data_IF_411381198078
#
_entry.id   IF_411381198078
#
_cell.length_a   1.000
_cell.length_b   1.000
_cell.length_c   1.000
_cell.angle_alpha   90.00
_cell.angle_beta   90.00
_cell.angle_gamma   90.00
#
_symmetry.space_group_name_H-M   'P 1'
#
loop_
_entity.id
_entity.type
_entity.pdbx_description
1 polymer ?
#
# COMPACT_ATOMS: atom_id res chain seq x y z
N UNK A 1 -2.78 -2.82 17.63
CA UNK A 1 -4.20 -3.70 17.88
C UNK A 1 -4.88 -3.38 16.52
N UNK A 2 -4.80 -2.15 15.94
CA UNK A 2 -6.36 -1.58 14.91
C UNK A 2 -6.06 -2.70 13.65
N UNK A 3 -5.47 -3.26 12.68
CA UNK A 3 -5.23 -4.04 11.96
C UNK A 3 -5.68 -5.82 12.53
N UNK A 4 -5.41 -6.52 13.80
CA UNK A 4 -6.24 -7.61 14.46
C UNK A 4 -7.64 -7.66 14.39
N UNK A 5 -8.23 -5.87 14.86
CA UNK A 5 -9.59 -6.06 15.21
C UNK A 5 -10.42 -6.17 13.75
N UNK A 6 -9.92 -5.28 12.28
CA UNK A 6 -10.44 -5.57 11.19
C UNK A 6 -10.26 -6.95 11.17
N UNK A 7 -8.86 -7.61 10.94
CA UNK A 7 -9.08 -9.24 10.72
C UNK A 7 -9.55 -10.33 11.49
N UNK A 8 -9.92 -9.86 12.96
CA UNK A 8 -10.79 -10.67 13.27
C UNK A 8 -12.65 -10.69 13.24
N UNK A 9 -13.09 -9.17 12.80
CA UNK A 9 -14.05 -8.88 12.56
C UNK A 9 -14.22 -9.55 11.01
N UNK A 10 -13.51 -9.62 10.40
CA UNK A 10 -13.59 -10.16 9.05
C UNK A 10 -13.87 -11.87 9.06
N UNK A 11 -13.09 -12.05 9.72
CA UNK A 11 -13.17 -13.62 10.21
C UNK A 11 -14.63 -14.52 10.56
N UNK A 12 -14.78 -13.50 12.00
CA UNK A 12 -16.21 -13.45 12.50
C UNK A 12 -16.98 -13.75 11.33
N UNK A 13 -17.51 -12.58 10.29
CA UNK A 13 -18.33 -12.49 9.17
C UNK A 13 -18.26 -13.52 8.12
N UNK A 14 -16.95 -13.86 8.26
CA UNK A 14 -16.77 -15.47 7.25
C UNK A 14 -17.20 -16.30 7.74
N UNK A 15 -16.68 -16.83 8.92
CA UNK A 15 -17.06 -18.25 9.41
C UNK A 15 -18.62 -18.49 9.39
N UNK A 16 -19.81 -16.92 9.60
CA UNK A 16 -20.44 -16.81 9.87
C UNK A 16 -21.84 -17.14 8.83
N UNK A 17 -21.01 -16.63 7.64
CA UNK A 17 -21.67 -17.06 6.45
C UNK A 17 -21.15 -18.41 5.69
N UNK A 18 -20.13 -18.83 6.37
CA UNK A 18 -19.66 -20.31 6.12
C UNK A 18 -21.04 -21.25 6.94
N UNK A 19 -20.93 -21.09 7.94
CA UNK A 19 -22.04 -21.83 8.45
C UNK A 19 -23.59 -21.59 8.08
N UNK A 20 -23.83 -20.89 7.24
CA UNK A 20 -25.38 -20.44 6.63
C UNK A 20 -25.50 -21.40 5.46
N UNK A 21 -24.29 -21.79 4.97
CA UNK A 21 -24.31 -22.73 3.65
C UNK A 21 -23.85 -21.67 2.38
N UNK A 22 -23.41 -20.99 2.77
CA UNK A 22 -22.94 -19.92 1.71
C UNK A 22 -21.50 -19.82 1.17
N UNK A 23 -21.08 -19.74 -0.35
CA UNK A 23 -19.88 -19.62 0.16
C UNK A 23 -18.86 -18.49 -0.06
N UNK A 24 -17.95 -18.56 0.07
CA UNK A 24 -16.93 -17.44 0.96
C UNK A 24 -15.89 -17.46 0.33
N UNK A 25 -15.34 -16.47 0.03
CA UNK A 25 -14.02 -16.00 -0.32
C UNK A 25 -13.47 -14.88 0.84
N UNK A 26 -12.60 -15.44 0.97
CA UNK A 26 -11.91 -14.36 2.13
C UNK A 26 -10.18 -14.37 2.31
N UNK A 27 -9.61 -14.17 1.16
CA UNK A 27 -8.56 -14.06 1.24
C UNK A 27 -7.36 -13.39 1.79
N UNK A 28 -5.92 -13.31 2.48
CA UNK A 28 -5.06 -12.94 2.63
C UNK A 28 -4.46 -11.63 1.77
N UNK A 29 -4.68 -10.47 1.15
CA UNK A 29 -3.69 -9.89 0.31
C UNK A 29 -2.59 -8.85 1.16
N UNK A 30 -1.59 -8.39 0.34
CA UNK A 30 -0.51 -8.00 1.20
C UNK A 30 -0.36 -6.80 0.51
N UNK A 31 -0.29 -5.69 1.39
CA UNK A 31 -0.21 -4.13 0.90
C UNK A 31 1.73 -4.05 0.96
N UNK A 32 2.07 -4.59 -0.05
CA UNK A 32 3.48 -4.78 0.07
C UNK A 32 4.65 -3.30 -0.77
N UNK A 33 3.61 -2.50 -1.45
CA UNK A 33 4.99 -1.40 -1.64
C UNK A 33 4.76 -0.49 -1.10
N UNK A 34 5.95 0.59 -0.69
CA UNK A 34 6.23 1.81 -0.15
C UNK A 34 6.91 2.22 0.40
N UNK A 35 7.08 3.42 0.61
CA UNK A 35 8.21 4.27 1.47
C UNK A 35 8.91 3.87 2.82
N UNK A 36 7.86 2.95 3.57
CA UNK A 36 8.34 1.93 4.67
C UNK A 36 9.22 1.29 4.64
N UNK A 37 8.81 0.34 3.94
CA UNK A 37 9.93 -0.88 3.48
C UNK A 37 10.92 -0.71 2.62
N UNK A 38 11.03 0.57 2.30
CA UNK A 38 12.62 1.37 1.39
C UNK A 38 13.35 1.75 2.19
N UNK A 39 12.69 2.92 3.03
CA UNK A 39 13.39 3.28 4.64
C UNK A 39 13.89 2.86 5.78
N UNK A 40 13.20 1.14 5.59
CA UNK A 40 13.54 0.22 6.46
C UNK A 40 14.64 -0.62 5.92
N UNK A 41 14.84 -0.78 4.86
CA UNK A 41 15.63 -1.69 4.04
C UNK A 41 16.86 -0.33 4.22
N UNK A 42 17.13 0.88 4.16
CA UNK A 42 18.13 1.58 4.26
C UNK A 42 18.55 1.21 5.28
N UNK A 43 18.01 1.85 6.18
CA UNK A 43 18.56 1.51 7.49
C UNK A 43 19.03 0.51 7.82
N UNK A 44 18.41 -0.97 7.62
CA UNK A 44 19.13 -2.03 8.05
C UNK A 44 19.98 -2.72 6.89
N UNK A 45 20.42 -1.87 6.08
CA UNK A 45 21.15 -2.07 4.69
C UNK A 45 21.00 -3.75 4.34
N UNK A 46 19.68 -3.47 3.75
CA UNK A 46 19.25 -4.69 3.26
C UNK A 46 18.49 -4.57 1.70
N UNK A 47 17.92 -5.24 1.29
CA UNK A 47 17.38 -4.96 0.04
C UNK A 47 15.67 -5.35 0.44
N UNK A 48 14.90 -3.87 -0.18
CA UNK A 48 13.59 -3.85 -0.02
C UNK A 48 12.72 -5.00 -0.16
N UNK A 49 12.81 -5.57 -1.18
CA UNK A 49 12.24 -6.76 -1.84
C UNK A 49 12.24 -7.89 -0.30
N UNK A 50 13.78 -8.49 -0.36
CA UNK A 50 14.24 -9.04 1.22
C UNK A 50 13.57 -9.07 2.24
N UNK A 51 13.66 -7.31 2.73
CA UNK A 51 12.68 -6.84 4.10
C UNK A 51 11.41 -7.43 4.36
N UNK A 52 10.84 -7.37 2.78
CA UNK A 52 9.09 -7.25 2.37
C UNK A 52 8.80 -8.63 2.90
N UNK A 53 9.54 -9.37 2.09
CA UNK A 53 8.92 -11.13 2.12
C UNK A 53 9.44 -11.65 3.51
N UNK A 54 10.28 -10.88 4.03
CA UNK A 54 10.90 -11.28 5.26
C UNK A 54 9.33 -11.36 6.73
N UNK A 55 9.13 -9.74 6.32
CA UNK A 55 7.92 -9.38 6.56
C UNK A 55 6.90 -10.32 6.70
N UNK A 56 6.44 -10.46 5.43
CA UNK A 56 5.02 -11.21 5.44
C UNK A 56 4.86 -12.48 5.79
N UNK A 57 6.47 -13.46 5.85
CA UNK A 57 6.28 -14.79 6.52
C UNK A 57 6.17 -14.56 7.69
N UNK A 58 6.85 -13.31 8.67
CA UNK A 58 6.93 -13.37 10.08
C UNK A 58 5.04 -13.04 10.46
N UNK A 59 4.85 -12.17 9.77
CA UNK A 59 3.08 -11.94 9.80
C UNK A 59 2.23 -13.11 9.77
N UNK A 60 2.67 -14.01 8.12
CA UNK A 60 1.42 -14.98 8.24
C UNK A 60 1.88 -15.79 8.94
N UNK A 61 2.75 -16.26 9.67
CA UNK A 61 3.25 -16.88 10.93
C UNK A 61 2.38 -16.92 12.39
N UNK A 62 2.01 -15.61 12.31
CA UNK A 62 1.94 -14.98 13.60
C UNK A 62 0.13 -14.83 13.14
N UNK A 63 -0.44 -14.26 12.14
CA UNK A 63 -1.79 -14.75 12.07
C UNK A 63 -2.36 -16.13 11.96
N UNK A 64 -1.36 -16.87 11.69
CA UNK A 64 -2.49 -17.89 11.74
C UNK A 64 -2.14 -18.84 12.92
N UNK A 65 -1.53 -18.28 13.78
CA UNK A 65 -1.11 -18.69 15.03
C UNK A 65 -3.01 -17.94 15.98
N UNK A 66 -3.70 -17.11 14.96
CA UNK A 66 -5.15 -16.41 15.71
C UNK A 66 -5.71 -17.71 15.04
N UNK A 67 -5.77 -18.47 14.50
CA UNK A 67 -6.43 -19.23 13.99
C UNK A 67 -7.30 -18.47 13.07
N UNK A 68 -7.06 -17.79 12.15
CA UNK A 68 -8.20 -17.08 10.95
C UNK A 68 -8.45 -17.59 10.05
N UNK A 69 -9.77 -17.87 9.86
CA UNK A 69 -10.20 -18.50 8.55
C UNK A 69 -9.99 -17.80 7.25
N UNK A 70 -8.36 -17.67 6.46
CA UNK A 70 -8.06 -16.96 5.61
C UNK A 70 -7.63 -17.93 4.79
N UNK A 71 -8.30 -17.62 3.65
CA UNK A 71 -7.99 -18.43 2.06
C UNK A 71 -6.52 -18.34 1.70
N UNK A 72 -5.58 -19.22 2.25
CA UNK A 72 -3.98 -18.86 1.96
C UNK A 72 -3.72 -19.85 0.59
N UNK A 73 -4.89 -19.91 0.08
CA UNK A 73 -4.10 -20.73 -1.25
C UNK A 73 -4.46 -19.76 -2.71
N UNK A 74 -5.30 -18.50 -1.61
CA UNK A 74 -5.48 -17.46 -2.52
C UNK A 74 -4.91 -16.42 -2.34
N UNK A 75 -3.89 -16.79 -1.66
CA UNK A 75 -2.71 -15.34 -1.05
C UNK A 75 -1.95 -14.21 -1.83
N UNK A 76 -2.17 -13.33 -1.97
CA UNK A 76 -1.83 -12.44 -3.10
C UNK A 76 -0.99 -11.23 -2.40
N UNK A 77 0.62 -10.67 -2.63
CA UNK A 77 1.13 -9.71 -2.45
C UNK A 77 1.12 -8.69 -3.64
N UNK A 78 0.89 -7.42 -3.70
CA UNK A 78 0.96 -5.99 -4.22
C UNK A 78 2.45 -5.91 -5.30
N UNK A 79 2.88 -6.79 -4.47
CA UNK A 79 4.76 -6.27 -5.36
C UNK A 79 4.62 -7.44 -6.18
N UNK A 80 3.86 -8.67 -5.98
CA UNK A 80 4.28 -9.26 -7.00
C UNK A 80 3.73 -8.99 -8.69
N UNK A 81 4.91 -9.49 -9.66
CA UNK A 81 4.54 -9.42 -10.97
C UNK A 81 3.09 -9.62 -11.69
N UNK A 82 2.79 -10.68 -11.22
CA UNK A 82 1.33 -11.35 -11.14
C UNK A 82 0.14 -10.50 -11.12
N UNK A 83 0.50 -9.60 -9.60
CA UNK A 83 -0.60 -9.05 -9.33
C UNK A 83 -0.63 -7.13 -10.44
N UNK A 84 0.78 -6.57 -9.82
CA UNK A 84 0.76 -5.54 -10.23
C UNK A 84 1.22 -5.06 -12.18
N UNK A 85 1.12 -6.20 -12.84
CA UNK A 85 0.75 -6.13 -14.26
C UNK A 85 -0.44 -5.72 -15.40
N UNK A 86 -1.60 -6.84 -14.09
CA UNK A 86 -2.63 -5.37 -14.07
C UNK A 86 -3.21 -4.04 -13.56
N UNK A 87 -2.43 -3.81 -12.80
CA UNK A 87 -2.39 -2.27 -12.20
C UNK A 87 -1.88 -1.11 -13.75
N UNK A 88 -0.68 -1.95 -13.85
CA UNK A 88 -0.07 -1.35 -15.31
C UNK A 88 -0.71 -1.37 -16.70
N UNK A 89 -1.51 -2.27 -16.78
CA UNK A 89 -2.62 -2.16 -18.01
C UNK A 89 -3.71 -1.09 -17.69
N UNK A 90 -4.58 -1.15 -16.59
CA UNK A 90 -5.08 -0.35 -16.15
C UNK A 90 -4.68 1.35 -16.27
N UNK A 91 -3.79 1.81 -15.68
CA UNK A 91 -3.08 2.71 -16.17
C UNK A 91 -2.45 2.84 -17.42
N UNK A 92 -2.58 2.10 -18.48
CA UNK A 92 -2.34 2.44 -19.73
C UNK A 92 -3.54 2.62 -20.31
N UNK A 93 -4.35 2.13 -20.13
CA UNK A 93 -6.17 2.30 -20.45
C UNK A 93 -6.64 3.66 -19.93
N UNK A 94 -6.50 3.88 -18.67
CA UNK A 94 -6.31 5.51 -18.06
C UNK A 94 -5.60 6.95 -18.31
N UNK A 95 -4.58 6.39 -19.35
CA UNK A 95 -3.92 7.15 -20.09
C UNK A 95 -4.24 7.52 -21.18
N UNK A 96 -4.57 6.35 -21.81
CA UNK A 96 -5.13 6.37 -23.13
C UNK A 96 -6.73 7.09 -23.26
N UNK A 97 -6.99 7.05 -22.02
CA UNK A 97 -8.32 7.34 -22.09
C UNK A 97 -8.01 9.08 -21.55
N UNK A 98 -7.27 10.07 -21.50
CA UNK A 98 -7.06 10.84 -21.09
C UNK A 98 -7.24 10.83 -19.51
N UNK A 99 -7.48 10.28 -19.02
CA UNK A 99 -7.45 10.52 -17.33
C UNK A 99 -6.35 10.63 -16.65
N UNK A 100 -5.42 10.11 -17.33
CA UNK A 100 -4.18 10.06 -16.66
C UNK A 100 -3.41 10.76 -17.37
N UNK A 101 -2.34 12.14 -16.61
CA UNK A 101 -1.73 12.87 -17.65
C UNK A 101 -0.31 13.00 -16.59
N UNK A 102 0.27 13.87 -17.36
CA UNK A 102 1.86 14.49 -16.47
C UNK A 102 1.90 15.98 -16.70
N UNK A 103 2.17 16.36 -15.35
CA UNK A 103 2.60 17.62 -15.59
C UNK A 103 3.18 18.12 -14.50
N UNK A 104 4.19 19.37 -15.15
CA UNK A 104 5.23 20.29 -13.75
C UNK A 104 3.65 20.53 -12.27
N UNK A 105 4.04 19.84 -10.98
CA UNK A 105 3.68 20.46 -10.48
C UNK A 105 4.81 20.87 -9.03
N UNK A 106 3.85 22.26 -8.10
CA UNK A 106 4.92 22.26 -7.03
C UNK A 106 4.41 21.34 -6.34
N UNK A 107 5.24 20.42 -5.22
CA UNK A 107 5.44 19.74 -4.40
C UNK A 107 5.67 19.88 -3.17
N UNK A 108 5.60 19.29 -2.14
CA UNK A 108 5.87 19.14 -0.70
C UNK A 108 7.60 18.33 -0.74
N UNK A 109 8.52 18.92 -0.64
CA UNK A 109 9.51 17.64 -0.83
C UNK A 109 10.48 17.85 0.33
N UNK A 110 10.30 16.65 0.89
CA UNK A 110 11.15 16.13 2.37
C UNK A 110 12.55 15.92 1.79
N UNK A 111 13.41 16.59 2.23
CA UNK A 111 14.78 16.39 2.01
C UNK A 111 15.93 15.10 2.89
N UNK A 112 14.96 14.54 3.69
CA UNK A 112 15.70 13.89 4.94
C UNK A 112 15.38 12.37 4.03
N UNK A 113 14.05 12.08 3.76
CA UNK A 113 13.11 10.88 2.95
C UNK A 113 13.39 11.08 1.36
N UNK A 114 13.86 11.95 0.91
CA UNK A 114 13.61 12.00 -0.60
C UNK A 114 12.47 11.85 -0.88
N UNK A 115 11.15 11.99 -0.86
CA UNK A 115 10.30 12.11 -1.38
C UNK A 115 9.52 13.32 -1.03
N UNK A 116 8.15 12.98 -1.98
CA UNK A 116 7.53 14.18 -2.15
C UNK A 116 6.15 13.69 -0.60
N UNK A 117 5.50 14.74 -0.34
CA UNK A 117 4.53 14.62 0.77
C UNK A 117 2.96 15.38 0.24
N UNK A 118 2.02 14.42 0.59
CA UNK A 118 0.57 15.24 0.62
C UNK A 118 0.57 16.49 1.63
N UNK A 119 -0.68 17.11 1.39
CA UNK A 119 -0.51 18.09 2.47
C UNK A 119 -0.82 17.73 3.82
N UNK A 120 -1.24 16.90 4.33
CA UNK A 120 -1.48 16.29 5.48
C UNK A 120 -0.56 15.58 6.45
N UNK A 121 0.65 15.32 4.89
CA UNK A 121 1.97 14.84 6.01
C UNK A 121 2.75 15.98 6.36
N UNK A 122 2.47 17.33 6.11
CA UNK A 122 3.08 18.20 5.75
C UNK A 122 2.81 19.26 7.50
N UNK A 123 3.36 19.19 8.80
CA UNK A 123 2.64 19.52 10.26
C UNK A 123 3.91 21.12 10.19
N UNK A 124 3.03 22.20 10.57
CA UNK A 124 3.76 23.04 10.80
C UNK A 124 5.38 23.38 9.80
N UNK A 125 5.14 23.50 8.52
CA UNK A 125 6.12 23.57 7.64
C UNK A 125 7.11 22.25 7.30
N UNK A 126 7.13 21.08 8.06
CA UNK A 126 8.15 20.04 8.80
C UNK A 126 7.42 18.55 8.08
N UNK A 127 8.14 18.06 7.54
CA UNK A 127 7.93 16.05 7.56
C UNK A 127 7.26 15.62 8.49
N UNK A 128 5.94 15.53 8.70
CA UNK A 128 5.25 14.43 9.50
C UNK A 128 6.14 13.64 10.29
N UNK A 129 6.69 12.78 9.76
CA UNK A 129 7.74 12.04 10.38
C UNK A 129 9.63 11.74 10.64
N UNK A 130 9.84 12.60 9.50
CA UNK A 130 11.30 13.61 9.58
C UNK A 130 11.23 14.67 10.29
N UNK A 131 10.39 15.20 10.66
CA UNK A 131 10.75 16.48 11.27
C UNK A 131 11.15 17.57 10.76
N UNK A 132 11.91 17.07 9.74
CA UNK A 132 12.97 17.72 8.30
C UNK A 132 11.90 19.62 7.79
N UNK A 133 12.52 20.25 7.58
CA UNK A 133 11.94 21.56 7.06
C UNK A 133 11.22 21.05 5.72
N UNK A 134 9.92 21.38 5.32
CA UNK A 134 9.83 21.28 3.55
C UNK A 134 10.20 22.04 2.54
N UNK A 135 11.08 21.56 1.81
CA UNK A 135 11.24 22.34 0.34
C UNK A 135 10.01 22.31 -0.98
N UNK A 136 9.49 23.23 -1.18
CA UNK A 136 8.63 23.06 -2.70
C UNK A 136 9.80 23.14 -3.73
N UNK A 137 9.18 21.92 -4.26
CA UNK A 137 9.99 21.82 -5.60
C UNK A 137 8.99 21.58 -6.80
N UNK A 138 9.47 22.08 -8.10
CA UNK A 138 8.70 21.87 -9.05
C UNK A 138 9.33 20.37 -9.72
N UNK A 139 8.01 19.25 -9.68
CA UNK A 139 8.00 17.96 -9.84
C UNK A 139 7.28 17.74 -11.26
N UNK A 140 8.21 17.12 -12.19
CA UNK A 140 6.97 16.40 -12.55
C UNK A 140 6.18 15.12 -12.80
N UNK A 141 4.76 15.08 -12.13
CA UNK A 141 4.04 14.18 -11.70
C UNK A 141 2.68 13.73 -12.36
N UNK A 142 3.00 12.67 -12.68
CA UNK A 142 1.77 12.26 -12.67
C UNK A 142 0.35 12.25 -11.72
N UNK A 143 -0.90 12.61 -12.97
CA UNK A 143 -1.84 13.15 -12.00
C UNK A 143 -3.03 12.18 -12.77
N UNK A 144 -4.31 11.85 -12.02
CA UNK A 144 -5.60 11.42 -12.25
C UNK A 144 -6.87 12.52 -12.30
N UNK A 145 -7.55 12.34 -13.18
CA UNK A 145 -8.90 13.52 -13.09
C UNK A 145 -10.07 12.68 -12.26
N UNK A 146 -9.80 12.59 -10.90
CA UNK A 146 -10.81 12.02 -10.61
C UNK A 146 -11.52 12.50 -10.12
N UNK A 147 -11.95 13.81 -10.21
CA UNK A 147 -12.93 14.87 -10.15
C UNK A 147 -14.11 14.64 -11.52
N UNK A 148 -13.70 14.09 -11.88
CA UNK A 148 -14.41 13.69 -13.43
C UNK A 148 -15.72 12.82 -13.62
N UNK A 149 -15.78 11.75 -12.18
CA UNK A 149 -16.61 10.72 -11.39
C UNK A 149 -17.16 11.26 -10.48
N UNK A 150 -17.34 12.36 -9.67
CA UNK A 150 -17.61 13.00 -8.91
C UNK A 150 -19.01 13.42 -8.63
#
# INVERSE_FOLDING_TARGET
MGHVRNYVIGDICARYHKLKGDEVIHPMGWDAFGLPAENAAIQFKTHPQDWTLQNIKNMKRQLQKLDLDLDWDRELATCNEEYYKHQQELFIDLYNAGLAYKKDALVNWDPVDQTVLANEQVIDGKGWRTGAEIEKKNLSQWFFKITNYA
#
